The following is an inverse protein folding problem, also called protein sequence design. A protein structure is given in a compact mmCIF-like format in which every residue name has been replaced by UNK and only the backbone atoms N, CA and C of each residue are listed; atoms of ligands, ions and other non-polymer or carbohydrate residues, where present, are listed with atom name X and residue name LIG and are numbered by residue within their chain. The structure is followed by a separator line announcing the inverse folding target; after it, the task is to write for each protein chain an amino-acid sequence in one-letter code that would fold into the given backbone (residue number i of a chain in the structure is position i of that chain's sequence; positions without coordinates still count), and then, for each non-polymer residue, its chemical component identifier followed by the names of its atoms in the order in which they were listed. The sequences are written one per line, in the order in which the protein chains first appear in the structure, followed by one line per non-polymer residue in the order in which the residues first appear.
data_IF_224114469626
#
_entry.id   IF_224114469626
#
_cell.length_a   1.000
_cell.length_b   1.000
_cell.length_c   1.000
_cell.angle_alpha   90.00
_cell.angle_beta   90.00
_cell.angle_gamma   90.00
#
_symmetry.space_group_name_H-M   'P 1'
#
loop_
_entity.id
_entity.type
_entity.pdbx_description
1 polymer ?
#
# COMPACT_ATOMS: atom_id res chain seq x y z
N UNK A 1 -0.80 12.68 19.95
CA UNK A 1 -1.20 12.20 20.60
C UNK A 1 -0.68 11.44 21.51
N UNK A 2 0.12 11.72 22.91
CA UNK A 2 0.29 10.59 23.50
C UNK A 2 -0.05 9.03 23.39
N UNK A 3 1.36 7.98 22.96
CA UNK A 3 0.53 6.56 23.03
C UNK A 3 1.28 6.67 24.49
N UNK A 4 0.07 5.85 24.68
CA UNK A 4 0.34 5.61 26.91
C UNK A 4 0.25 4.22 26.96
N UNK A 5 -0.45 3.60 25.69
CA UNK A 5 -0.98 1.38 25.82
C UNK A 5 -1.22 1.14 24.27
N UNK A 6 -1.36 -0.01 24.05
CA UNK A 6 -1.26 -0.46 23.35
C UNK A 6 -2.76 -0.24 22.27
N UNK A 7 -3.85 0.52 23.13
CA UNK A 7 -5.11 0.45 22.36
C UNK A 7 -4.59 2.21 21.76
N UNK A 8 -4.14 2.89 22.20
CA UNK A 8 -3.20 4.09 21.60
C UNK A 8 -2.37 4.08 20.48
N UNK A 9 -1.63 3.06 20.80
CA UNK A 9 -0.62 2.64 19.91
C UNK A 9 -1.39 1.76 18.58
N UNK A 10 -2.40 1.27 18.54
CA UNK A 10 -3.44 0.69 17.40
C UNK A 10 -3.80 1.53 16.56
N UNK A 11 -4.65 2.10 17.58
CA UNK A 11 -5.56 3.34 17.23
C UNK A 11 -4.67 4.02 16.39
N UNK A 12 -3.54 4.74 16.43
CA UNK A 12 -2.53 5.18 15.75
C UNK A 12 -1.85 4.80 14.24
N UNK A 13 -1.90 3.48 14.87
CA UNK A 13 -1.33 2.52 13.44
C UNK A 13 -2.32 2.61 12.56
N UNK A 14 -3.56 2.15 13.45
CA UNK A 14 -4.66 2.34 11.94
C UNK A 14 -5.33 3.73 11.04
N UNK A 15 -5.10 5.17 12.31
CA UNK A 15 -5.18 6.15 10.92
C UNK A 15 -4.29 6.21 10.08
N UNK A 16 -2.49 5.57 10.27
CA UNK A 16 -1.43 5.95 9.46
C UNK A 16 -1.55 4.75 8.34
N UNK A 17 -1.83 3.67 8.79
CA UNK A 17 -2.60 3.24 7.41
C UNK A 17 -3.35 3.12 6.75
N UNK A 18 -4.29 3.84 7.38
CA UNK A 18 -5.67 4.64 6.20
C UNK A 18 -5.33 5.42 5.51
N UNK A 19 -4.16 6.41 6.12
CA UNK A 19 -3.64 7.69 5.06
C UNK A 19 -2.76 6.93 4.48
N UNK A 20 -2.19 6.18 4.34
CA UNK A 20 -1.16 5.38 3.59
C UNK A 20 -1.92 5.01 2.46
N UNK A 21 -3.25 4.12 2.77
CA UNK A 21 -3.51 3.48 1.56
C UNK A 21 -4.56 4.48 0.44
N UNK A 22 -4.68 5.45 1.22
CA UNK A 22 -4.75 6.77 0.17
C UNK A 22 -3.90 7.28 -0.58
N UNK A 23 -2.76 7.50 0.05
CA UNK A 23 -1.87 8.19 -0.76
C UNK A 23 -1.06 7.23 -1.61
N UNK A 24 -1.12 5.74 -1.59
CA UNK A 24 -0.69 4.83 -2.43
C UNK A 24 -1.94 4.96 -3.60
N UNK A 25 -3.03 5.08 -3.55
CA UNK A 25 -3.99 4.81 -4.60
C UNK A 25 -4.15 6.07 -5.33
N UNK A 26 -3.65 7.60 -4.56
CA UNK A 26 -3.39 8.71 -5.65
C UNK A 26 -1.84 8.15 -6.17
N UNK A 27 -1.24 7.84 -5.86
CA UNK A 27 0.10 7.18 -6.51
C UNK A 27 -0.23 6.16 -7.59
N UNK A 28 -0.57 5.48 -7.56
CA UNK A 28 -1.18 4.36 -8.31
C UNK A 28 -1.70 5.06 -9.59
N UNK A 29 -2.88 6.00 -9.22
CA UNK A 29 -3.64 6.68 -10.55
C UNK A 29 -2.46 7.29 -11.38
N UNK A 30 -1.52 7.74 -10.60
CA UNK A 30 -0.63 8.55 -11.58
C UNK A 30 0.67 7.41 -12.38
N UNK A 31 0.85 6.11 -11.17
CA UNK A 31 1.40 5.31 -12.31
C UNK A 31 0.63 4.65 -13.42
N UNK A 32 -0.76 4.43 -13.37
CA UNK A 32 -1.34 3.67 -13.90
C UNK A 32 -1.51 5.19 -15.69
N UNK A 33 -1.26 6.36 -15.65
CA UNK A 33 -1.32 7.29 -16.53
C UNK A 33 0.02 7.11 -17.37
N UNK A 34 1.27 7.11 -16.63
CA UNK A 34 2.59 7.05 -16.98
C UNK A 34 3.55 5.35 -17.53
N UNK A 35 2.41 4.81 -17.26
CA UNK A 35 2.87 3.06 -17.69
C UNK A 35 3.14 3.07 -19.04
N UNK A 36 3.63 2.22 -19.64
CA UNK A 36 3.73 2.03 -20.94
C UNK A 36 3.64 0.85 -21.47
N UNK A 37 4.56 -0.56 -20.58
CA UNK A 37 4.28 -1.44 -20.30
C UNK A 37 2.84 -1.99 -20.70
N UNK A 38 2.27 -3.00 -21.16
CA UNK A 38 0.77 -3.43 -20.92
C UNK A 38 0.46 -4.14 -19.83
N UNK A 39 1.18 -5.22 -19.61
CA UNK A 39 1.02 -6.36 -18.67
C UNK A 39 1.53 -5.25 -16.77
N UNK A 40 2.52 -4.62 -17.07
CA UNK A 40 2.37 -3.52 -15.85
C UNK A 40 1.43 -2.68 -15.69
N UNK A 41 0.74 -2.00 -16.89
CA UNK A 41 -0.35 -0.94 -16.46
C UNK A 41 -1.69 -2.15 -16.35
N UNK A 42 -2.29 -3.26 -16.62
CA UNK A 42 -3.10 -3.78 -16.22
C UNK A 42 -2.80 -4.70 -14.78
N UNK A 43 -1.62 -4.62 -14.44
CA UNK A 43 -1.43 -5.15 -12.93
C UNK A 43 -1.71 -3.81 -11.79
N UNK A 44 -1.20 -2.44 -12.44
CA UNK A 44 -1.37 -1.59 -11.33
C UNK A 44 -3.27 -0.98 -11.26
N UNK A 45 -3.80 -1.64 -12.27
CA UNK A 45 -5.38 -0.81 -12.74
C UNK A 45 -5.85 -2.30 -11.98
N UNK A 46 -5.40 -3.33 -11.68
CA UNK A 46 -5.96 -4.20 -10.49
C UNK A 46 -5.45 -3.59 -9.16
N UNK A 47 -4.39 -2.92 -8.79
CA UNK A 47 -3.49 -2.98 -7.67
C UNK A 47 -4.67 -1.79 -7.41
N UNK A 48 -4.69 -0.65 -8.03
CA UNK A 48 -6.02 0.60 -8.06
C UNK A 48 -7.47 -0.17 -7.44
N UNK A 49 -7.38 -1.02 -8.31
CA UNK A 49 -9.04 -2.07 -7.43
C UNK A 49 -8.78 -2.64 -6.21
N UNK A 50 -7.80 -3.18 -5.94
CA UNK A 50 -7.75 -3.75 -4.64
C UNK A 50 -7.41 -2.98 -3.38
N UNK A 51 -6.20 -1.73 -3.55
CA UNK A 51 -6.40 -0.65 -2.63
C UNK A 51 -7.77 -0.11 -2.12
N UNK A 52 -8.56 -0.15 -3.32
CA UNK A 52 -10.22 0.23 -2.87
C UNK A 52 -10.83 -0.40 -2.18
N UNK A 53 -11.05 -1.35 -2.14
CA UNK A 53 -11.38 -2.82 -1.35
C UNK A 53 -10.62 -2.59 0.04
N UNK A 54 -9.36 -2.51 -0.12
CA UNK A 54 -8.59 -2.50 1.62
C UNK A 54 -9.25 -1.32 2.31
N UNK A 55 -9.21 0.02 1.41
CA UNK A 55 -9.64 1.27 2.47
C UNK A 55 -11.32 1.04 2.70
N UNK A 56 -11.87 0.27 1.75
CA UNK A 56 -13.46 -0.19 2.30
C UNK A 56 -13.19 -1.03 3.52
N UNK A 57 -12.36 -1.74 3.98
CA UNK A 57 -12.34 -2.91 5.00
C UNK A 57 -11.59 -2.09 6.19
N UNK A 58 -10.38 -1.27 6.10
CA UNK A 58 -10.27 -0.05 6.99
C UNK A 58 -11.50 0.33 7.55
N UNK A 59 -12.14 1.36 6.69
CA UNK A 59 -13.55 1.60 7.26
C UNK A 59 -14.65 0.98 7.93
N UNK A 60 -14.28 -0.60 7.39
CA UNK A 60 -15.50 -1.22 8.78
C UNK A 60 -14.65 -1.45 9.90
N UNK A 61 -13.10 -1.11 9.67
CA UNK A 61 -12.68 -1.59 11.19
C UNK A 61 -13.03 -0.56 12.15
N UNK A 62 -12.95 0.81 11.57
CA UNK A 62 -13.26 2.14 12.04
C UNK A 62 -14.38 2.14 12.56
N UNK A 63 -15.87 1.16 12.04
CA UNK A 63 -17.17 0.99 12.49
C UNK A 63 -17.28 -0.20 13.39
N UNK A 64 -16.88 -1.22 13.44
CA UNK A 64 -16.45 -2.43 14.53
C UNK A 64 -16.00 -1.81 15.72
N UNK A 65 -15.11 -0.44 16.09
CA UNK A 65 -14.55 0.32 17.09
C UNK A 65 -15.43 1.27 17.75
N UNK A 66 -16.50 1.36 17.00
CA UNK A 66 -17.34 2.92 17.36
C UNK A 66 -16.30 3.96 16.54
N UNK A 67 -15.61 3.81 16.23
CA UNK A 67 -15.15 5.15 15.56
C UNK A 67 -15.16 5.43 14.07
N UNK A 68 -15.41 7.19 13.50
CA UNK A 68 -15.64 7.12 12.22
C UNK A 68 -13.89 7.42 11.95
N UNK A 69 -13.89 6.51 10.16
CA UNK A 69 -12.61 7.35 9.51
C UNK A 69 -12.37 8.09 10.02
N UNK A 70 -10.76 8.05 10.06
CA UNK A 70 -9.64 9.70 10.57
C UNK A 70 -8.25 8.92 9.93
N UNK A 71 -8.19 10.00 9.13
CA UNK A 71 -6.51 10.07 8.36
C UNK A 71 -5.53 10.91 9.97
N UNK A 72 -4.14 10.24 9.99
CA UNK A 72 -3.03 10.82 10.29
C UNK A 72 -2.11 10.72 9.40
N UNK A 73 -1.19 11.50 9.04
CA UNK A 73 -0.10 12.02 7.92
C UNK A 73 0.88 10.54 8.19
N UNK A 74 0.60 9.88 7.71
CA UNK A 74 1.95 8.90 7.46
C UNK A 74 2.95 9.26 6.13
N UNK A 75 3.99 9.89 6.99
CA UNK A 75 5.22 10.36 6.20
C UNK A 75 6.15 9.69 5.69
N UNK A 76 5.82 7.70 6.03
CA UNK A 76 6.97 7.21 5.81
C UNK A 76 5.91 6.64 4.22
N UNK A 77 4.92 6.75 3.86
CA UNK A 77 3.79 6.58 2.57
C UNK A 77 3.78 7.83 2.06
N UNK A 78 4.13 9.06 2.67
CA UNK A 78 4.46 10.48 1.89
C UNK A 78 5.84 10.38 1.09
N UNK A 79 6.78 9.73 1.50
CA UNK A 79 8.45 9.54 1.08
C UNK A 79 8.52 8.98 0.41
N UNK A 80 7.86 7.55 0.17
CA UNK A 80 7.32 6.75 -0.88
C UNK A 80 6.95 7.05 -2.05
N UNK A 81 5.68 7.78 -2.08
CA UNK A 81 5.38 7.96 -3.21
C UNK A 81 6.03 9.28 -3.85
N UNK A 82 6.54 10.41 -2.92
CA UNK A 82 7.50 11.59 -3.34
C UNK A 82 8.78 11.17 -4.37
N UNK A 83 9.23 9.76 -3.89
CA UNK A 83 10.36 9.17 -4.26
C UNK A 83 10.00 8.06 -5.68
N UNK A 84 8.97 7.95 -5.69
CA UNK A 84 8.30 7.19 -6.78
C UNK A 84 8.18 8.75 -8.06
N UNK A 85 7.51 9.45 -7.47
CA UNK A 85 7.15 10.29 -8.40
C UNK A 85 8.55 11.01 -9.11
N UNK A 86 9.17 11.03 -8.07
CA UNK A 86 10.49 11.75 -8.87
C UNK A 86 11.35 11.14 -9.57
N UNK A 87 11.48 9.67 -9.13
CA UNK A 87 11.93 8.74 -10.19
C UNK A 87 11.12 8.76 -11.92
N UNK A 88 9.76 8.61 -11.88
CA UNK A 88 9.19 8.60 -12.97
C UNK A 88 9.47 9.78 -13.44
N UNK A 89 9.71 10.73 -13.36
CA UNK A 89 9.98 11.99 -13.49
C UNK A 89 11.72 12.44 -14.07
N UNK A 90 12.54 11.79 -13.53
CA UNK A 90 13.37 11.71 -13.84
C UNK A 90 14.26 10.64 -15.14
N UNK A 91 13.29 9.72 -15.00
CA UNK A 91 13.44 8.66 -16.48
C UNK A 91 13.37 9.37 -17.50
N UNK A 92 14.80 8.46 -18.29
CA UNK A 92 15.26 9.71 -19.92
C UNK A 92 14.66 8.79 -20.99
N UNK A 93 13.58 7.27 -20.63
CA UNK A 93 12.64 7.46 -21.60
C UNK A 93 11.78 6.04 -20.89
N UNK A 94 10.69 5.56 -21.62
CA UNK A 94 9.69 4.77 -21.24
C UNK A 94 9.82 3.62 -20.11
N UNK A 95 10.95 2.54 -21.03
CA UNK A 95 11.44 1.82 -20.57
C UNK A 95 11.83 1.73 -19.15
N UNK A 96 12.60 3.02 -18.62
CA UNK A 96 13.18 3.12 -17.64
C UNK A 96 12.07 3.87 -16.52
N UNK A 97 11.26 4.12 -16.88
CA UNK A 97 10.23 4.86 -16.18
C UNK A 97 8.95 3.84 -15.91
N UNK A 98 9.21 3.06 -16.57
CA UNK A 98 7.95 1.55 -16.10
C UNK A 98 8.91 0.50 -15.17
N UNK A 99 10.37 0.46 -15.17
CA UNK A 99 11.44 0.59 -14.05
C UNK A 99 11.50 0.30 -12.70
N UNK A 100 11.43 2.12 -12.62
CA UNK A 100 10.77 3.16 -11.80
C UNK A 100 9.92 2.44 -11.11
N UNK A 101 8.33 2.40 -12.18
CA UNK A 101 7.27 1.97 -11.25
C UNK A 101 7.23 0.72 -10.81
N UNK A 102 7.82 -0.22 -10.98
CA UNK A 102 7.76 -1.72 -10.48
C UNK A 102 8.65 -1.47 -9.68
N UNK A 103 9.74 -1.09 -9.63
CA UNK A 103 10.58 -0.73 -8.21
C UNK A 103 10.09 0.28 -6.96
N UNK A 104 9.14 1.26 -7.67
CA UNK A 104 8.60 1.94 -6.17
C UNK A 104 7.37 1.09 -5.75
N UNK A 105 6.35 -0.06 -6.34
CA UNK A 105 5.64 -1.12 -6.59
C UNK A 105 6.00 -1.95 -4.95
N UNK A 106 7.41 -2.76 -5.37
CA UNK A 106 7.52 -3.24 -4.23
C UNK A 106 8.19 -2.85 -3.51
N UNK A 107 8.64 -1.45 -3.30
CA UNK A 107 8.90 -1.11 -1.79
C UNK A 107 7.17 -0.91 -1.08
N UNK A 108 6.52 -0.47 -2.01
CA UNK A 108 5.12 0.32 -1.49
C UNK A 108 4.18 -0.91 -0.63
N UNK A 109 4.91 -2.53 -1.19
CA UNK A 109 4.17 -3.44 -0.85
C UNK A 109 4.38 -4.20 0.48
N UNK A 110 6.06 -3.73 0.24
CA UNK A 110 6.87 -4.48 1.92
C UNK A 110 6.59 -3.48 2.87
N UNK A 111 6.43 -2.30 2.73
CA UNK A 111 5.85 -1.20 3.70
C UNK A 111 4.40 -1.66 4.42
N UNK A 112 3.65 -1.94 3.18
CA UNK A 112 2.17 -2.21 3.19
C UNK A 112 2.08 -4.04 4.54
N UNK A 113 2.82 -4.92 3.76
CA UNK A 113 2.80 -6.14 4.64
C UNK A 113 3.18 -6.24 5.69
N UNK A 114 4.31 -5.04 5.67
CA UNK A 114 4.79 -4.99 7.98
C UNK A 114 3.72 -3.85 8.37
N UNK A 115 2.97 -3.01 8.09
CA UNK A 115 2.26 -2.23 8.89
C UNK A 115 0.83 -3.48 8.95
N UNK A 116 0.35 -3.69 8.52
CA UNK A 116 -0.60 -5.17 8.04
C UNK A 116 -0.46 -5.98 9.06
N UNK A 117 0.97 -6.43 9.02
CA UNK A 117 1.55 -7.53 10.47
C UNK A 117 1.25 -7.23 11.57
N UNK A 118 1.79 -5.97 11.81
CA UNK A 118 1.75 -5.29 13.20
C UNK A 118 0.22 -5.38 13.54
N UNK A 119 -0.23 -4.67 12.94
CA UNK A 119 -1.94 -4.17 12.98
C UNK A 119 -2.74 -5.65 13.27
N UNK A 120 -2.49 -6.64 12.37
CA UNK A 120 -2.91 -7.88 13.11
C UNK A 120 -2.85 -8.66 14.20
N UNK A 121 -1.78 -8.55 14.46
CA UNK A 121 -1.01 -9.25 15.27
C UNK A 121 -1.15 -8.67 16.61
N UNK A 122 -1.66 -7.06 16.66
CA UNK A 122 -2.03 -6.90 17.82
C UNK A 122 -3.48 -6.88 17.99
N UNK A 123 -4.69 -6.81 17.00
CA UNK A 123 -5.71 -6.85 16.92
C UNK A 123 -6.27 -8.64 17.19
N UNK A 124 -5.29 -9.44 16.82
CA UNK A 124 -5.75 -11.12 17.76
C UNK A 124 -4.84 -11.06 19.24
N UNK A 125 -3.84 -10.60 19.57
CA UNK A 125 -3.78 -10.15 21.13
C UNK A 125 -4.78 -9.46 22.24
N UNK A 126 -5.81 -8.39 21.12
CA UNK A 126 -6.87 -7.99 21.97
C UNK A 126 -8.25 -8.46 21.34
N UNK A 127 -7.98 -10.03 21.35
CA UNK A 127 -9.14 -11.02 21.16
C UNK A 127 -10.05 -10.24 19.97
N UNK A 128 -10.00 -9.10 19.20
CA UNK A 128 -10.58 -8.40 18.33
C UNK A 128 -10.60 -9.52 16.70
N UNK A 129 -10.83 -10.35 17.04
CA UNK A 129 -10.81 -11.62 15.79
C UNK A 129 -11.36 -11.37 14.51
N UNK A 130 -12.58 -10.52 14.59
CA UNK A 130 -13.34 -9.68 13.30
C UNK A 130 -12.10 -8.79 12.59
N UNK A 131 -11.55 -8.07 13.10
CA UNK A 131 -11.20 -6.78 12.99
C UNK A 131 -9.25 -7.72 12.23
N UNK A 132 -9.12 -8.50 13.14
CA UNK A 132 -7.54 -9.08 12.79
C UNK A 132 -7.86 -9.97 11.42
N UNK A 133 -9.03 -11.00 11.27
CA UNK A 133 -9.90 -10.64 9.64
C UNK A 133 -9.90 -10.38 8.95
N UNK A 134 -10.50 -8.97 8.57
CA UNK A 134 -10.39 -7.70 7.68
C UNK A 134 -8.82 -7.50 7.46
N UNK A 135 -8.19 -7.48 8.43
CA UNK A 135 -6.61 -7.04 8.31
C UNK A 135 -5.66 -7.47 7.78
N UNK A 136 -6.13 -9.00 8.03
CA UNK A 136 -5.42 -10.56 7.40
C UNK A 136 -5.98 -10.21 5.60
N UNK A 137 -7.09 -9.95 5.39
CA UNK A 137 -7.22 -10.07 3.96
C UNK A 137 -6.67 -8.79 3.07
N UNK A 138 -6.67 -7.57 4.01
CA UNK A 138 -5.40 -6.60 3.47
C UNK A 138 -4.13 -6.84 3.01
N UNK A 139 -3.45 -7.44 4.11
CA UNK A 139 -2.37 -8.00 4.17
C UNK A 139 -1.37 -9.19 3.06
N UNK A 140 -2.82 -10.14 2.64
CA UNK A 140 -2.76 -11.17 1.51
C UNK A 140 -2.58 -10.64 0.63
N UNK A 141 -3.67 -9.57 0.30
CA UNK A 141 -3.56 -8.57 -1.00
C UNK A 141 -2.18 -8.39 -1.68
N UNK A 142 -1.24 -7.89 -0.22
CA UNK A 142 -0.04 -6.45 -0.64
C UNK A 142 0.74 -8.22 -0.57
N UNK A 143 0.52 -9.09 0.12
CA UNK A 143 1.45 -10.00 -0.13
C UNK A 143 1.55 -10.80 -1.43
N UNK A 144 0.15 -11.14 -2.51
CA UNK A 144 0.13 -11.24 -3.64
C UNK A 144 0.66 -10.12 -4.67
N UNK A 145 0.12 -8.93 -4.35
CA UNK A 145 0.64 -8.16 -5.50
C UNK A 145 2.29 -7.86 -5.34
N UNK A 146 3.14 -8.24 -4.13
CA UNK A 146 4.67 -7.99 -3.93
C UNK A 146 5.41 -9.11 -4.68
N UNK A 147 4.34 -10.36 -4.76
CA UNK A 147 4.87 -11.77 -5.52
C UNK A 147 4.86 -11.42 -6.48
N UNK A 148 3.70 -10.89 -7.30
CA UNK A 148 3.07 -10.53 -8.86
C UNK A 148 4.68 -9.20 -9.34
N UNK A 149 4.70 -8.34 -8.74
CA UNK A 149 5.73 -7.00 -8.61
C UNK A 149 6.80 -8.04 -9.14
N UNK A 150 7.63 -8.64 -8.21
CA UNK A 150 9.13 -9.49 -8.06
C UNK A 150 8.57 -10.24 -9.32
N UNK A 151 8.17 -11.04 -9.68
CA UNK A 151 8.41 -11.68 -10.73
C UNK A 151 8.35 -11.11 -11.87
N UNK A 152 7.29 -10.13 -12.16
CA UNK A 152 7.44 -9.32 -13.24
C UNK A 152 8.62 -8.32 -13.34
N UNK A 153 9.04 -8.22 -12.84
CA UNK A 153 10.26 -6.90 -12.38
C UNK A 153 11.25 -7.20 -13.34
N UNK A 154 12.38 -8.70 -13.56
CA UNK A 154 13.33 -8.93 -14.20
C UNK A 154 12.79 -8.73 -16.01
N UNK A 155 11.71 -8.81 -17.03
CA UNK A 155 11.33 -8.52 -17.42
C UNK A 155 11.47 -7.38 -18.37
N UNK A 156 10.65 -6.64 -17.04
CA UNK A 156 10.59 -5.04 -17.16
C UNK A 156 12.42 -4.66 -17.42
N UNK A 157 13.03 -4.82 -16.50
CA UNK A 157 14.65 -4.20 -16.92
C UNK A 157 15.19 -5.13 -17.65
N UNK A 158 14.95 -5.75 -18.61
CA UNK A 158 15.65 -6.79 -19.22
C UNK A 158 15.09 -5.74 -20.59
N UNK A 159 13.88 -5.38 -20.96
CA UNK A 159 13.39 -4.61 -21.81
C UNK A 159 13.95 -3.18 -21.93
N UNK A 160 14.88 -2.32 -21.01
CA UNK A 160 15.09 -1.31 -20.20
C UNK A 160 16.62 -1.49 -20.57
N UNK A 161 17.42 -2.43 -20.21
CA UNK A 161 18.85 -2.69 -20.14
C UNK A 161 19.26 -3.84 -21.94
#
# INVERSE_FOLDING_TARGET
MAIANVNDLMAQALQEIYDAEHQFLEGQREMDQQATDEDLKSSIQQHISDTEQQIRNLEQVFEQLGQQPQRQTNEVAQGLVSEAQQNMQEAENEAIRDCAIIAAVIKVEHFEMGSYRGLVTGAQQMGQNEIANLLSENMQQEEQTAQIAEQSAPDLFQKAG
#
